data_IF_466798095104
#
_entry.id   IF_466798095104
#
_cell.length_a   1.000
_cell.length_b   1.000
_cell.length_c   1.000
_cell.angle_alpha   90.00
_cell.angle_beta   90.00
_cell.angle_gamma   90.00
#
_symmetry.space_group_name_H-M   'P 1'
#
loop_
_entity.id
_entity.type
_entity.pdbx_description
1 polymer ?
#
# COMPACT_ATOMS: atom_id res chain seq x y z
N UNK A 1 -35.12 -9.74 21.63
CA UNK A 1 -34.35 -9.65 20.63
C UNK A 1 -34.41 -9.11 19.39
N UNK A 2 -35.76 -9.74 19.07
CA UNK A 2 -36.44 -8.96 17.91
C UNK A 2 -36.28 -7.69 17.16
N UNK A 3 -35.85 -5.85 18.23
CA UNK A 3 -35.90 -4.80 18.21
C UNK A 3 -34.48 -4.53 17.63
N UNK A 4 -33.29 -5.12 17.91
CA UNK A 4 -31.87 -4.69 17.65
C UNK A 4 -31.97 -4.97 16.53
N UNK A 5 -31.88 -5.82 15.82
CA UNK A 5 -32.05 -6.90 14.49
C UNK A 5 -32.84 -5.44 13.67
N UNK A 6 -33.66 -5.40 13.93
CA UNK A 6 -34.04 -4.19 12.89
C UNK A 6 -33.62 -2.68 12.75
N UNK A 7 -33.21 -2.33 13.65
CA UNK A 7 -32.02 -1.35 14.13
C UNK A 7 -30.91 -0.86 13.14
N UNK A 8 -30.76 -2.54 13.39
CA UNK A 8 -28.72 -2.59 12.71
C UNK A 8 -29.47 -2.78 10.91
N UNK A 9 -30.47 -3.41 10.72
CA UNK A 9 -31.31 -3.32 9.02
C UNK A 9 -30.81 -1.95 8.26
N UNK A 10 -31.82 -0.97 9.41
CA UNK A 10 -31.99 -0.07 8.99
C UNK A 10 -30.70 1.33 9.02
N UNK A 11 -29.49 0.80 9.86
CA UNK A 11 -28.52 1.49 10.02
C UNK A 11 -27.78 1.63 8.42
N UNK A 12 -27.17 0.05 8.07
CA UNK A 12 -26.81 -0.78 7.18
C UNK A 12 -27.68 -0.27 5.81
N UNK A 13 -28.46 -0.04 5.74
CA UNK A 13 -29.06 0.68 4.33
C UNK A 13 -28.76 1.48 4.07
N UNK A 14 -29.05 2.75 5.57
CA UNK A 14 -28.93 4.14 5.25
C UNK A 14 -27.13 4.06 4.76
N UNK A 15 -26.58 3.16 5.33
CA UNK A 15 -24.98 3.80 4.93
C UNK A 15 -24.44 2.95 3.46
N UNK A 16 -25.43 2.31 3.21
CA UNK A 16 -25.11 1.42 1.74
C UNK A 16 -25.44 3.07 0.80
N UNK A 17 -27.41 3.06 1.23
CA UNK A 17 -27.18 4.33 0.42
C UNK A 17 -26.52 5.90 0.18
N UNK A 18 -26.40 5.99 1.09
CA UNK A 18 -24.95 7.07 1.25
C UNK A 18 -23.57 7.27 0.53
N UNK A 19 -23.08 5.45 0.72
CA UNK A 19 -22.02 4.93 -0.16
C UNK A 19 -22.66 5.11 -1.39
N UNK A 20 -23.88 4.66 -2.02
CA UNK A 20 -23.90 4.79 -3.63
C UNK A 20 -24.14 5.99 -4.20
N UNK A 21 -24.98 7.12 -3.51
CA UNK A 21 -24.82 8.58 -3.78
C UNK A 21 -23.51 9.21 -3.81
N UNK A 22 -22.44 9.03 -2.90
CA UNK A 22 -20.85 9.38 -2.88
C UNK A 22 -20.09 8.91 -3.75
N UNK A 23 -20.46 7.48 -4.45
CA UNK A 23 -20.04 6.76 -5.74
C UNK A 23 -20.64 7.63 -7.42
N UNK A 24 -21.80 7.75 -7.17
CA UNK A 24 -22.48 8.72 -8.55
C UNK A 24 -21.83 10.21 -8.59
N UNK A 25 -21.57 10.92 -7.89
CA UNK A 25 -21.34 11.92 -7.38
C UNK A 25 -19.59 12.23 -8.10
N UNK A 26 -18.96 11.02 -7.41
CA UNK A 26 -17.79 11.14 -8.13
C UNK A 26 -17.68 10.06 -9.63
N UNK A 27 -18.40 9.66 -9.90
CA UNK A 27 -18.53 9.08 -11.42
C UNK A 27 -18.89 10.27 -12.21
N UNK A 28 -19.95 10.96 -12.03
CA UNK A 28 -19.77 12.74 -12.84
C UNK A 28 -19.09 12.96 -13.01
N UNK A 29 -18.39 13.41 -11.57
CA UNK A 29 -17.39 14.15 -11.73
C UNK A 29 -16.26 13.94 -12.43
N UNK A 30 -15.92 12.54 -12.93
CA UNK A 30 -14.90 12.25 -13.64
C UNK A 30 -15.32 11.92 -15.20
N UNK A 31 -16.62 12.03 -15.43
CA UNK A 31 -17.31 11.72 -16.51
C UNK A 31 -17.00 13.38 -17.12
N UNK A 32 -17.06 14.50 -16.01
CA UNK A 32 -17.13 15.96 -16.48
C UNK A 32 -15.39 15.91 -17.06
N UNK A 33 -14.80 15.64 -16.03
CA UNK A 33 -13.08 15.52 -16.94
C UNK A 33 -12.72 14.86 -17.85
N UNK A 34 -13.25 13.83 -18.43
CA UNK A 34 -13.18 13.12 -19.74
C UNK A 34 -13.91 14.19 -20.48
N UNK A 35 -14.78 15.12 -20.89
CA UNK A 35 -15.63 15.41 -21.53
C UNK A 35 -14.75 17.18 -21.98
N UNK A 36 -13.78 17.26 -21.20
CA UNK A 36 -13.26 18.70 -21.19
C UNK A 36 -12.03 17.83 -22.04
N UNK A 37 -11.44 16.82 -21.63
CA UNK A 37 -9.97 16.47 -22.14
C UNK A 37 -10.46 16.17 -23.75
N UNK A 38 -11.72 15.56 -24.23
CA UNK A 38 -12.32 15.46 -25.64
C UNK A 38 -12.36 16.90 -26.50
N UNK A 39 -12.69 17.98 -25.59
CA UNK A 39 -12.84 19.01 -26.11
C UNK A 39 -11.78 20.07 -26.28
N UNK A 40 -10.62 20.14 -25.04
CA UNK A 40 -9.29 20.31 -25.57
C UNK A 40 -8.81 19.80 -26.63
N UNK A 41 -9.07 18.15 -27.14
CA UNK A 41 -8.31 17.51 -28.37
C UNK A 41 -8.68 17.62 -29.60
N UNK A 42 -10.22 18.57 -29.55
CA UNK A 42 -11.41 19.05 -30.64
C UNK A 42 -10.93 20.50 -31.28
N UNK A 43 -9.88 21.19 -29.90
CA UNK A 43 -9.63 22.80 -30.14
C UNK A 43 -8.00 22.97 -30.38
N UNK A 44 -7.41 21.54 -30.15
CA UNK A 44 -6.25 21.08 -30.59
C UNK A 44 -6.00 20.96 -32.12
N UNK A 45 -6.91 20.43 -32.53
CA UNK A 45 -7.20 19.57 -34.20
C UNK A 45 -7.50 21.25 -34.92
N UNK A 46 -8.15 21.50 -34.54
CA UNK A 46 -8.43 22.88 -35.05
C UNK A 46 -7.18 23.91 -35.35
N UNK A 47 -6.83 23.74 -33.89
CA UNK A 47 -5.73 25.16 -33.96
C UNK A 47 -4.25 24.41 -35.15
N UNK A 48 -3.93 22.85 -35.19
CA UNK A 48 -2.83 22.17 -36.47
C UNK A 48 -3.73 22.48 -37.63
N UNK A 49 -4.84 22.43 -37.89
CA UNK A 49 -5.53 22.37 -39.08
C UNK A 49 -6.57 23.32 -39.73
N UNK A 50 -5.88 24.58 -40.21
CA UNK A 50 -6.41 24.76 -40.86
C UNK A 50 -5.68 26.39 -41.61
N UNK A 51 -4.89 26.01 -42.60
CA UNK A 51 -4.48 26.87 -43.99
C UNK A 51 -4.51 26.02 -44.62
N UNK A 52 -5.14 26.01 -45.70
CA UNK A 52 -5.13 26.27 -47.39
C UNK A 52 -4.69 27.12 -47.87
N UNK A 53 -3.07 26.90 -48.14
CA UNK A 53 -2.43 28.09 -48.64
C UNK A 53 -2.63 28.50 -50.34
N UNK A 54 -2.89 29.71 -50.51
CA UNK A 54 -2.98 30.16 -52.03
C UNK A 54 -2.19 30.93 -52.26
N UNK A 55 -1.21 30.67 -52.73
CA UNK A 55 0.28 30.97 -53.00
C UNK A 55 0.10 32.76 -53.81
N UNK A 56 1.21 33.50 -52.63
CA UNK A 56 1.76 34.52 -52.90
C UNK A 56 3.06 34.44 -52.47
N UNK A 57 3.94 34.44 -53.31
CA UNK A 57 5.53 34.44 -53.02
C UNK A 57 5.98 36.12 -52.66
N UNK A 58 5.63 36.26 -50.73
CA UNK A 58 7.00 37.14 -50.06
C UNK A 58 8.05 36.38 -50.02
N UNK A 59 8.94 36.99 -50.08
CA UNK A 59 10.01 36.63 -49.68
C UNK A 59 10.15 37.71 -48.57
N UNK A 60 9.87 37.16 -47.29
CA UNK A 60 10.09 38.29 -45.97
C UNK A 60 11.20 37.23 -45.17
N UNK A 61 11.92 37.91 -44.99
CA UNK A 61 12.72 38.12 -43.94
C UNK A 61 12.27 37.98 -42.31
N UNK A 62 11.64 36.54 -42.07
CA UNK A 62 11.22 36.90 -41.14
C UNK A 62 12.12 37.06 -39.27
N UNK A 63 11.41 38.29 -38.62
CA UNK A 63 11.95 38.69 -37.42
C UNK A 63 11.12 38.10 -36.12
N UNK A 64 11.92 36.73 -35.76
CA UNK A 64 11.18 36.91 -34.29
C UNK A 64 10.05 38.05 -33.53
N UNK A 65 9.37 38.01 -33.17
CA UNK A 65 8.36 38.89 -32.78
C UNK A 65 8.26 38.15 -31.00
N UNK A 66 8.56 39.52 -30.33
CA UNK A 66 8.55 39.21 -28.59
C UNK A 66 7.86 38.18 -28.54
N UNK A 67 6.77 38.65 -28.90
CA UNK A 67 5.33 37.97 -28.44
C UNK A 67 4.96 36.91 -28.57
N UNK A 68 5.52 36.25 -30.02
CA UNK A 68 5.51 35.03 -30.62
C UNK A 68 6.37 33.73 -29.23
N UNK A 69 7.73 34.82 -29.32
CA UNK A 69 8.43 33.43 -28.14
C UNK A 69 7.99 33.86 -26.80
N UNK A 70 6.99 34.60 -26.33
CA UNK A 70 6.01 34.33 -25.29
C UNK A 70 5.52 33.44 -25.12
N UNK A 71 4.03 33.71 -26.28
CA UNK A 71 3.42 32.47 -26.48
C UNK A 71 4.03 31.17 -26.64
N UNK A 72 5.35 30.73 -27.38
CA UNK A 72 6.15 29.42 -27.72
C UNK A 72 6.19 29.07 -26.17
N UNK A 73 6.78 29.85 -25.10
CA UNK A 73 7.33 29.56 -24.20
C UNK A 73 6.32 29.05 -23.00
N UNK A 74 5.17 29.82 -23.02
CA UNK A 74 3.64 29.36 -22.30
C UNK A 74 3.44 28.33 -22.37
N UNK A 75 3.23 27.67 -24.24
CA UNK A 75 2.76 26.30 -24.56
C UNK A 75 3.71 25.45 -23.84
N UNK A 76 4.89 25.70 -23.97
CA UNK A 76 6.07 25.07 -23.50
C UNK A 76 5.79 24.47 -22.13
N UNK A 77 6.54 25.49 -21.02
CA UNK A 77 5.80 25.17 -19.78
C UNK A 77 4.49 24.06 -19.64
N UNK A 78 3.21 24.64 -20.50
CA UNK A 78 1.77 23.86 -19.85
C UNK A 78 2.07 22.30 -20.66
N UNK A 79 2.42 22.26 -21.36
CA UNK A 79 3.19 21.08 -21.77
C UNK A 79 3.86 19.98 -20.98
N UNK A 80 4.62 20.49 -20.57
CA UNK A 80 5.96 19.81 -19.46
C UNK A 80 5.38 19.56 -18.48
N UNK A 81 4.04 20.83 -17.23
CA UNK A 81 3.42 20.78 -16.63
C UNK A 81 2.92 19.27 -16.30
N UNK A 82 2.20 18.77 -17.09
CA UNK A 82 1.31 17.97 -17.23
C UNK A 82 1.44 16.66 -17.34
N UNK A 83 3.08 16.28 -17.76
CA UNK A 83 3.77 15.17 -17.41
C UNK A 83 3.80 14.60 -16.19
N UNK A 84 4.74 15.86 -15.88
CA UNK A 84 5.53 16.05 -14.62
C UNK A 84 4.67 15.35 -13.50
N UNK A 85 3.44 15.99 -13.21
CA UNK A 85 2.57 15.71 -11.83
C UNK A 85 2.30 14.39 -12.18
N UNK A 86 1.77 13.74 -13.37
CA UNK A 86 1.83 12.23 -13.72
C UNK A 86 3.07 11.26 -12.84
N UNK A 87 4.07 11.95 -13.75
CA UNK A 87 5.18 10.58 -12.95
C UNK A 87 5.55 11.08 -11.50
N UNK A 88 5.62 12.38 -10.66
CA UNK A 88 5.21 12.30 -9.58
C UNK A 88 4.45 11.58 -8.37
N UNK A 89 3.51 11.54 -9.29
CA UNK A 89 2.04 10.44 -8.44
C UNK A 89 2.58 8.86 -8.52
N UNK A 90 3.09 8.62 -9.84
CA UNK A 90 3.77 7.45 -10.44
C UNK A 90 4.48 7.02 -9.61
N UNK A 91 5.13 7.91 -9.16
CA UNK A 91 6.74 7.53 -8.05
C UNK A 91 6.57 7.41 -6.51
N UNK A 92 5.10 8.05 -6.00
CA UNK A 92 4.91 7.92 -4.74
C UNK A 92 3.63 6.89 -5.02
N UNK A 93 3.02 6.35 -5.77
CA UNK A 93 2.50 4.90 -5.86
C UNK A 93 3.27 3.80 -6.03
N UNK A 94 4.69 3.93 -6.83
CA UNK A 94 5.38 2.87 -6.47
C UNK A 94 6.10 2.57 -5.60
N UNK A 95 6.32 3.28 -4.44
CA UNK A 95 6.87 3.61 -3.42
C UNK A 95 5.63 2.89 -2.10
N UNK A 96 4.65 3.16 -2.33
CA UNK A 96 3.47 2.46 -1.38
C UNK A 96 3.72 1.25 -1.89
N UNK A 97 3.55 0.59 -3.10
CA UNK A 97 3.18 -0.66 -3.28
C UNK A 97 4.69 -1.63 -2.98
N UNK A 98 6.04 -0.42 -3.04
CA UNK A 98 6.97 -1.39 -2.47
C UNK A 98 6.75 -1.99 -1.51
N UNK A 99 6.62 -0.69 0.13
CA UNK A 99 6.67 -1.18 0.83
C UNK A 99 5.42 -1.93 1.35
N UNK A 100 4.02 -2.21 0.62
CA UNK A 100 3.43 -3.22 0.97
C UNK A 100 3.40 -4.66 0.62
N UNK A 101 4.59 -4.77 -0.99
CA UNK A 101 4.96 -5.91 -0.87
C UNK A 101 5.97 -6.82 0.14
N UNK A 102 6.97 -5.46 0.80
CA UNK A 102 7.12 -6.16 1.72
C UNK A 102 6.93 -6.46 3.03
N UNK A 103 5.75 -5.23 3.49
CA UNK A 103 4.92 -6.09 4.55
C UNK A 103 4.40 -7.43 4.01
N UNK A 104 3.68 -7.53 3.30
CA UNK A 104 3.29 -8.62 2.98
C UNK A 104 4.37 -9.89 2.91
N UNK A 105 5.73 -9.63 2.68
CA UNK A 105 6.30 -10.73 2.93
C UNK A 105 7.30 -10.89 4.10
N UNK A 106 7.63 -10.29 5.06
CA UNK A 106 7.51 -10.00 6.56
C UNK A 106 6.57 -10.81 7.22
N UNK A 107 4.84 -10.14 6.99
CA UNK A 107 3.79 -10.95 7.37
C UNK A 107 4.24 -12.66 7.35
N UNK A 108 4.09 -13.05 5.98
CA UNK A 108 4.18 -14.52 5.93
C UNK A 108 5.22 -15.03 6.17
N UNK A 109 6.60 -14.38 6.25
CA UNK A 109 7.90 -14.96 7.20
C UNK A 109 7.34 -15.27 8.64
N UNK A 110 6.73 -14.67 8.91
CA UNK A 110 6.59 -14.93 10.43
C UNK A 110 5.62 -16.03 10.93
N UNK A 111 4.66 -15.89 10.11
CA UNK A 111 3.51 -17.32 10.14
C UNK A 111 4.32 -18.23 9.86
N UNK A 112 5.17 -18.48 8.94
CA UNK A 112 5.93 -19.57 8.18
C UNK A 112 7.31 -20.18 9.23
N UNK A 113 8.04 -19.08 9.83
CA UNK A 113 8.20 -19.23 11.27
C UNK A 113 7.91 -20.01 11.95
N UNK A 114 6.48 -19.64 12.76
CA UNK A 114 5.90 -19.91 13.92
C UNK A 114 5.41 -21.81 12.90
N UNK A 115 5.21 -21.82 12.01
CA UNK A 115 4.68 -23.13 11.58
C UNK A 115 5.92 -23.99 11.35
N UNK A 116 7.11 -23.41 11.21
CA UNK A 116 8.08 -24.58 11.14
C UNK A 116 8.40 -24.78 12.55
N UNK A 117 8.46 -24.01 13.09
CA UNK A 117 8.32 -24.17 15.18
C UNK A 117 7.66 -25.45 15.51
N UNK A 118 6.12 -25.27 15.08
CA UNK A 118 5.12 -26.17 14.82
C UNK A 118 5.30 -27.63 14.87
N UNK A 119 5.61 -27.42 13.23
CA UNK A 119 6.13 -29.10 13.00
C UNK A 119 7.57 -29.25 13.25
N UNK A 120 8.19 -28.72 13.56
CA UNK A 120 9.88 -29.19 14.21
C UNK A 120 9.29 -30.25 15.62
N UNK A 121 8.33 -29.35 16.60
CA UNK A 121 8.09 -29.77 17.33
C UNK A 121 7.45 -31.06 17.47
N UNK A 122 6.38 -31.55 16.66
CA UNK A 122 5.76 -32.59 16.03
C UNK A 122 6.66 -33.48 15.59
N UNK A 123 7.48 -33.48 15.17
CA UNK A 123 8.78 -34.24 14.68
C UNK A 123 9.43 -34.96 15.03
N UNK A 124 10.14 -33.60 16.36
CA UNK A 124 10.93 -34.35 17.82
C UNK A 124 10.22 -34.92 19.10
N UNK A 125 8.62 -35.06 18.59
CA UNK A 125 8.11 -35.84 19.71
C UNK A 125 7.79 -34.69 21.00
N UNK A 126 8.03 -33.75 21.31
CA UNK A 126 7.67 -32.58 22.07
C UNK A 126 6.38 -32.07 21.89
N UNK A 127 6.40 -31.22 22.84
CA UNK A 127 4.63 -30.60 22.61
C UNK A 127 4.87 -29.41 21.59
N UNK A 128 3.44 -29.54 20.75
CA UNK A 128 3.56 -28.69 19.23
C UNK A 128 3.67 -27.44 19.48
N UNK A 129 3.39 -26.86 21.13
CA UNK A 129 3.39 -25.59 21.30
C UNK A 129 4.44 -24.94 21.93
N UNK A 130 5.58 -25.78 22.03
CA UNK A 130 6.88 -25.61 22.98
C UNK A 130 7.63 -24.66 21.89
N UNK A 131 8.58 -23.62 22.89
CA UNK A 131 9.23 -22.33 22.23
C UNK A 131 7.55 -21.07 21.81
N UNK A 132 6.43 -21.52 21.38
CA UNK A 132 5.48 -20.44 21.31
C UNK A 132 4.57 -20.35 22.19
N UNK A 133 4.57 -20.98 23.78
CA UNK A 133 3.63 -20.47 24.72
C UNK A 133 4.16 -19.06 25.73
N UNK A 134 5.00 -18.79 25.09
CA UNK A 134 5.42 -17.10 25.53
C UNK A 134 4.59 -16.21 25.39
N UNK A 135 4.53 -16.56 24.02
CA UNK A 135 3.58 -15.63 23.20
C UNK A 135 2.26 -15.58 23.24
N UNK A 136 1.77 -16.92 23.99
CA UNK A 136 -0.05 -17.02 23.55
C UNK A 136 -0.56 -15.75 24.89
N UNK A 137 -1.31 -15.30 23.83
CA UNK A 137 -1.97 -13.97 24.98
C UNK A 137 -1.00 -12.84 24.72
N UNK A 138 -0.27 -12.91 24.38
CA UNK A 138 0.64 -11.59 24.56
C UNK A 138 0.85 -11.15 23.11
N UNK A 139 1.95 -10.00 22.54
CA UNK A 139 2.47 -9.59 21.97
C UNK A 139 4.04 -9.90 21.52
N UNK A 140 3.96 -10.34 20.72
CA UNK A 140 5.31 -11.04 20.21
C UNK A 140 6.42 -10.49 19.19
N UNK A 141 7.49 -10.58 19.67
CA UNK A 141 8.71 -10.16 18.35
C UNK A 141 9.36 -11.71 17.92
N UNK A 142 9.12 -11.90 16.37
CA UNK A 142 10.09 -13.05 15.48
C UNK A 142 11.05 -12.91 15.31
N UNK A 143 12.32 -13.18 15.24
CA UNK A 143 13.79 -12.88 15.19
C UNK A 143 13.74 -14.54 13.75
N UNK A 144 13.72 -14.69 12.76
CA UNK A 144 14.07 -15.48 11.85
C UNK A 144 15.34 -15.88 11.63
N UNK A 145 15.58 -14.67 11.76
CA UNK A 145 17.59 -14.72 11.37
C UNK A 145 18.54 -15.77 13.07
N UNK A 146 17.69 -15.44 14.17
CA UNK A 146 18.35 -15.44 15.29
C UNK A 146 17.44 -16.90 15.66
N UNK A 147 16.44 -17.67 15.46
CA UNK A 147 15.55 -18.83 15.50
C UNK A 147 15.18 -18.40 16.86
N UNK A 148 14.56 -17.17 17.06
CA UNK A 148 14.42 -16.36 18.09
C UNK A 148 12.16 -15.74 18.19
N UNK A 149 12.02 -16.15 19.55
CA UNK A 149 10.67 -15.40 19.46
C UNK A 149 10.86 -15.17 21.31
N UNK A 150 10.53 -13.79 21.30
CA UNK A 150 10.47 -12.79 22.67
C UNK A 150 9.25 -12.05 22.63
N UNK A 151 9.01 -11.83 23.75
CA UNK A 151 7.37 -11.82 24.51
C UNK A 151 7.86 -9.74 24.37
N UNK A 152 7.39 -8.58 23.78
CA UNK A 152 7.48 -7.48 23.97
C UNK A 152 6.65 -6.86 25.27
N UNK A 153 7.23 -6.05 25.69
CA UNK A 153 7.30 -5.27 26.74
C UNK A 153 5.74 -5.02 26.76
N UNK A 154 5.33 -3.35 26.43
CA UNK A 154 4.74 -2.71 25.72
C UNK A 154 4.48 -2.87 23.88
N UNK A 155 5.28 -2.32 23.41
CA UNK A 155 5.51 -2.14 22.49
C UNK A 155 6.51 -2.82 21.89
N UNK A 156 6.60 -3.76 20.52
CA UNK A 156 7.17 -4.64 20.03
C UNK A 156 8.57 -3.93 19.33
N UNK A 157 9.55 -3.87 19.27
CA UNK A 157 10.61 -2.91 18.68
C UNK A 157 10.34 -3.30 17.10
N UNK A 158 10.71 -1.90 16.49
CA UNK A 158 10.50 -2.20 14.97
C UNK A 158 11.93 -3.07 14.38
N UNK A 159 11.82 -3.61 13.07
CA UNK A 159 12.51 -4.47 12.67
C UNK A 159 13.73 -3.75 12.64
N UNK A 160 14.89 -4.58 12.26
CA UNK A 160 16.10 -3.68 11.82
C UNK A 160 16.65 -4.45 10.33
N UNK A 161 16.88 -3.67 9.52
CA UNK A 161 17.58 -4.20 8.48
C UNK A 161 19.01 -4.07 7.80
N UNK A 162 19.75 -5.84 7.57
CA UNK A 162 20.71 -6.07 7.08
C UNK A 162 21.29 -5.39 5.67
N UNK A 163 21.95 -4.70 5.55
CA UNK A 163 22.24 -3.82 4.42
C UNK A 163 23.20 -4.73 3.48
N UNK A 164 23.63 -5.39 4.04
CA UNK A 164 25.03 -6.14 3.68
C UNK A 164 24.68 -7.51 3.17
N UNK A 165 23.23 -8.05 3.85
CA UNK A 165 22.72 -9.48 3.33
C UNK A 165 21.20 -9.57 2.92
N UNK A 166 20.33 -8.10 3.18
CA UNK A 166 19.29 -7.73 3.00
C UNK A 166 18.43 -8.34 3.79
N UNK A 167 18.84 -8.82 5.04
CA UNK A 167 17.57 -9.39 5.60
C UNK A 167 16.77 -8.67 6.71
N UNK A 168 15.93 -8.74 7.21
CA UNK A 168 15.19 -7.83 8.57
C UNK A 168 14.92 -8.96 9.29
N UNK A 169 15.22 -8.69 10.96
CA UNK A 169 15.45 -8.82 12.05
C UNK A 169 16.17 -8.28 13.02
N UNK A 170 16.43 -8.95 14.21
CA UNK A 170 17.36 -7.83 14.63
C UNK A 170 18.83 -8.59 15.37
N UNK A 171 19.71 -7.93 14.76
CA UNK A 171 20.80 -8.02 14.27
C UNK A 171 22.06 -7.16 15.24
N UNK A 172 22.96 -7.03 15.80
CA UNK A 172 24.12 -6.19 16.02
C UNK A 172 24.60 -5.02 14.97
N UNK A 173 24.52 -4.18 15.05
CA UNK A 173 24.94 -3.11 14.43
C UNK A 173 23.88 -3.26 12.61
N UNK A 174 22.75 -3.85 12.70
CA UNK A 174 21.91 -3.20 11.87
C UNK A 174 20.88 -1.86 11.98
N UNK A 175 20.49 -1.37 10.83
CA UNK A 175 20.06 0.03 10.55
C UNK A 175 18.38 -0.15 10.92
N UNK A 176 17.61 0.53 11.97
CA UNK A 176 16.71 0.43 12.34
C UNK A 176 15.47 0.84 10.90
N UNK A 177 14.59 0.05 10.80
CA UNK A 177 14.04 0.14 9.61
C UNK A 177 12.38 0.77 9.93
N UNK A 178 11.48 0.89 8.95
CA UNK A 178 10.04 2.06 9.41
C UNK A 178 9.31 0.62 9.45
N UNK A 179 9.43 -0.51 9.41
CA UNK A 179 8.52 -1.74 9.89
C UNK A 179 8.47 -2.19 10.92
N UNK A 180 7.64 -2.06 11.91
CA UNK A 180 7.28 -2.70 12.73
C UNK A 180 6.24 -4.18 12.49
N UNK A 181 6.72 -4.92 12.78
CA UNK A 181 6.45 -6.50 12.73
C UNK A 181 5.66 -6.75 14.51
N UNK A 182 4.70 -7.44 14.87
CA UNK A 182 3.85 -7.84 15.52
C UNK A 182 3.15 -8.94 15.62
N UNK A 183 3.38 -10.19 16.58
CA UNK A 183 3.09 -11.09 16.31
C UNK A 183 1.62 -11.37 17.38
N UNK A 184 0.56 -11.93 17.02
CA UNK A 184 -0.49 -12.10 18.63
C UNK A 184 -0.05 -13.65 18.13
N UNK A 185 -0.56 -14.49 19.28
CA UNK A 185 -0.69 -16.25 19.55
C UNK A 185 -1.93 -16.42 19.90
N UNK A 186 -3.02 -16.32 19.97
CA UNK A 186 -4.23 -16.85 20.60
C UNK A 186 -4.73 -18.16 20.56
N UNK A 187 -5.31 -18.71 21.80
CA UNK A 187 -5.67 -20.71 21.83
C UNK A 187 -6.97 -19.76 21.99
N UNK A 188 -7.19 -20.90 20.76
CA UNK A 188 -9.05 -21.00 20.20
C UNK A 188 -10.06 -22.36 21.04
N UNK A 189 -9.00 -23.26 21.17
CA UNK A 189 -9.02 -24.53 21.73
C UNK A 189 -7.83 -25.30 21.85
N UNK A 190 -7.92 -26.23 22.79
CA UNK A 190 -6.39 -27.01 23.43
C UNK A 190 -5.50 -27.63 22.21
N UNK A 191 -6.50 -28.03 20.77
CA UNK A 191 -5.77 -28.03 19.91
C UNK A 191 -5.75 -26.88 18.23
N UNK A 192 -5.81 -26.24 19.04
CA UNK A 192 -5.90 -24.74 18.02
C UNK A 192 -5.66 -23.02 18.41
N UNK A 193 -4.36 -22.81 17.71
CA UNK A 193 -4.07 -21.72 17.93
C UNK A 193 -3.95 -20.71 16.63
N UNK A 194 -4.81 -19.42 16.93
CA UNK A 194 -4.84 -18.65 16.19
C UNK A 194 -3.91 -17.40 15.90
N UNK A 195 -3.40 -17.74 14.72
CA UNK A 195 -1.61 -16.14 15.00
C UNK A 195 -2.13 -15.33 14.02
N UNK A 196 -2.05 -14.27 14.87
CA UNK A 196 -2.52 -13.02 13.73
C UNK A 196 -0.98 -12.20 13.61
N UNK A 197 -0.76 -12.06 12.38
CA UNK A 197 0.80 -10.85 12.45
C UNK A 197 -0.23 -9.90 11.84
N UNK A 198 0.90 -8.70 12.40
CA UNK A 198 0.63 -6.88 11.69
C UNK A 198 1.72 -6.51 11.74
N UNK A 199 1.76 -6.15 10.57
CA UNK A 199 3.11 -5.45 9.78
C UNK A 199 2.57 -3.78 9.98
N UNK A 200 2.91 -2.90 10.21
CA UNK A 200 3.11 -1.75 10.60
C UNK A 200 3.76 -0.31 9.72
N UNK A 201 3.71 0.36 9.01
CA UNK A 201 4.80 0.93 8.54
C UNK A 201 4.18 2.59 8.13
N UNK A 202 5.56 3.64 8.28
CA UNK A 202 4.66 5.05 8.34
C UNK A 202 4.79 5.38 6.28
N UNK A 203 3.59 6.00 6.08
CA UNK A 203 3.89 6.20 4.58
C UNK A 203 3.43 8.04 4.58
N UNK A 204 4.07 8.55 5.27
CA UNK A 204 4.11 9.90 5.11
C UNK A 204 3.58 10.73 6.79
N UNK A 205 2.44 11.10 6.43
CA UNK A 205 1.63 11.29 7.90
C UNK A 205 1.32 10.24 8.20
N UNK A 206 0.68 9.00 7.18
CA UNK A 206 -0.47 7.95 8.02
C UNK A 206 0.74 6.87 8.34
N UNK A 207 0.29 6.32 9.27
CA UNK A 207 0.31 4.53 9.37
C UNK A 207 -0.30 3.78 8.61
N UNK A 208 0.81 3.08 7.71
CA UNK A 208 -0.45 1.77 6.92
C UNK A 208 -0.07 0.65 7.95
N UNK A 209 -0.87 -0.47 7.70
CA UNK A 209 -0.87 -1.70 8.52
C UNK A 209 -1.40 -2.46 7.40
N UNK A 210 -0.34 -4.07 7.72
CA UNK A 210 -1.19 -5.04 6.74
C UNK A 210 -1.54 -6.31 7.77
N UNK A 211 -2.42 -6.97 7.51
CA UNK A 211 -2.55 -7.82 8.62
C UNK A 211 -2.67 -9.40 8.29
N UNK A 212 -2.40 -10.83 8.51
CA UNK A 212 -2.68 -11.91 7.83
C UNK A 212 -3.44 -12.78 9.23
N UNK A 213 -3.99 -13.39 8.79
CA UNK A 213 -4.44 -14.20 10.06
C UNK A 213 -4.38 -15.78 9.51
N UNK A 214 -3.77 -16.79 10.63
CA UNK A 214 -3.34 -18.15 9.98
C UNK A 214 -3.96 -18.92 11.51
N UNK A 215 -4.91 -19.94 11.08
CA UNK A 215 -5.04 -20.90 12.21
C UNK A 215 -4.20 -22.34 12.45
N UNK A 216 -3.33 -22.53 12.97
CA UNK A 216 -2.56 -23.33 12.91
C UNK A 216 -3.69 -24.47 14.55
N UNK A 217 -3.50 -25.27 13.53
CA UNK A 217 -4.20 -27.32 14.29
C UNK A 217 -3.05 -27.96 15.23
N UNK A 218 -3.37 -29.07 16.11
CA UNK A 218 -2.55 -29.96 16.62
C UNK A 218 -2.88 -30.91 15.73
N UNK A 219 -2.46 -31.21 14.35
CA UNK A 219 -3.02 -32.16 13.67
C UNK A 219 -1.59 -33.46 14.46
N UNK A 220 -1.42 -34.73 14.69
CA UNK A 220 0.05 -35.94 14.97
C UNK A 220 -1.32 -36.58 14.04
#
# INVERSE_FOLDING_TARGET
MKFTLLNNFKVLNKTLKLKIENMKDIIKSKKNEISQTKLMSLCFSRFLFNRASKNKKIKNINGFTLVETLIAITILISAVIGPMTVVQKSLSSANFAKSQIISFHLAGEAIEYIRNKRDGNTLNGISWTDGLSECIGKKCAVDVVNDTISQCSENCPNLQFDSANGFYGYGSNWESSMFNRVVEIKSVNQEELSVLVTVSWRNGVFTKEFSVRENLFNWQ
#
